data_IF_317507594502
#
_entry.id   IF_317507594502
#
_cell.length_a   1.000
_cell.length_b   1.000
_cell.length_c   1.000
_cell.angle_alpha   90.00
_cell.angle_beta   90.00
_cell.angle_gamma   90.00
#
_symmetry.space_group_name_H-M   'P 1'
#
loop_
_entity.id
_entity.type
_entity.pdbx_description
1 polymer ?
#
# COMPACT_ATOMS: atom_id res chain seq x y z
N UNK A 1 25.22 -19.10 16.46
CA UNK A 1 25.15 -18.00 16.69
C UNK A 1 24.13 -17.42 15.90
N UNK A 2 23.12 -17.00 16.53
CA UNK A 2 21.85 -16.05 15.34
C UNK A 2 22.32 -14.50 15.69
N UNK A 3 22.13 -13.54 14.65
CA UNK A 3 22.28 -12.65 15.00
C UNK A 3 20.77 -12.20 15.55
N UNK A 4 20.82 -11.79 16.82
CA UNK A 4 20.26 -10.76 17.75
C UNK A 4 19.50 -9.60 17.09
N UNK A 5 18.61 -9.46 16.64
CA UNK A 5 17.42 -8.28 15.55
C UNK A 5 16.98 -7.52 17.02
N UNK A 6 18.52 -6.51 17.38
CA UNK A 6 17.56 -5.58 18.19
C UNK A 6 16.41 -4.53 16.65
N UNK A 7 15.53 -5.13 17.10
CA UNK A 7 14.37 -4.27 16.86
C UNK A 7 13.81 -3.07 17.93
N UNK A 8 14.22 -1.70 17.17
CA UNK A 8 14.09 -0.24 18.07
C UNK A 8 12.81 -0.44 17.77
N UNK A 9 11.42 -0.77 18.84
CA UNK A 9 10.52 -0.55 18.99
C UNK A 9 10.38 0.94 18.68
N UNK A 10 9.91 1.37 18.07
CA UNK A 10 9.30 2.80 17.82
C UNK A 10 8.05 2.74 18.84
N UNK A 11 8.63 3.68 19.74
CA UNK A 11 7.12 3.73 21.05
C UNK A 11 6.48 4.93 19.84
N UNK A 12 5.17 4.70 19.52
CA UNK A 12 4.46 6.21 19.34
C UNK A 12 3.63 6.58 20.07
N UNK A 13 3.53 7.65 19.80
CA UNK A 13 2.51 8.66 20.78
C UNK A 13 1.11 8.13 21.27
N UNK A 14 0.44 8.36 21.89
CA UNK A 14 -0.77 7.91 22.11
C UNK A 14 -2.01 8.33 21.19
N UNK A 15 -1.50 8.94 20.56
CA UNK A 15 -2.54 9.84 19.23
C UNK A 15 -1.60 9.80 18.01
N UNK A 16 -0.95 9.05 17.84
CA UNK A 16 -0.72 8.55 16.35
C UNK A 16 -2.04 8.23 15.35
N UNK A 17 -1.70 9.01 14.41
CA UNK A 17 -2.48 9.08 13.19
C UNK A 17 -1.60 8.76 12.09
N UNK A 18 -2.11 8.10 11.01
CA UNK A 18 -1.78 7.52 10.14
C UNK A 18 -2.70 8.13 8.69
N UNK A 19 -1.56 8.29 7.96
CA UNK A 19 -2.11 8.60 6.26
C UNK A 19 -2.67 6.80 5.82
N UNK A 20 -3.84 6.37 5.63
CA UNK A 20 -4.21 5.38 4.95
C UNK A 20 -4.67 5.30 3.22
N UNK A 21 -3.57 4.90 2.77
CA UNK A 21 -3.61 4.94 0.78
C UNK A 21 -3.94 3.72 0.69
N UNK A 22 -5.27 3.40 -0.34
CA UNK A 22 -6.06 2.76 -1.49
C UNK A 22 -5.32 2.93 -2.45
N UNK A 23 -4.47 2.07 -3.18
CA UNK A 23 -3.82 2.39 -4.51
C UNK A 23 -4.53 1.22 -5.23
N UNK A 24 -5.48 1.57 -6.38
CA UNK A 24 -6.05 0.99 -7.20
C UNK A 24 -5.76 1.20 -8.77
N UNK A 25 -6.14 -0.11 -9.27
CA UNK A 25 -5.94 0.25 -11.15
C UNK A 25 -6.62 1.31 -11.80
N UNK A 26 -7.91 2.19 -11.11
CA UNK A 26 -8.59 2.87 -11.54
C UNK A 26 -8.51 3.73 -10.70
N UNK A 27 -8.55 3.81 -9.69
CA UNK A 27 -8.30 5.07 -8.23
C UNK A 27 -7.78 4.85 -7.20
N UNK A 28 -7.03 6.31 -6.98
CA UNK A 28 -6.04 6.25 -5.86
C UNK A 28 -6.54 7.03 -4.49
N UNK A 29 -7.23 5.97 -3.49
CA UNK A 29 -7.93 7.19 -2.49
C UNK A 29 -7.38 7.12 -0.96
N UNK A 30 -7.34 7.99 -0.22
CA UNK A 30 -6.61 8.58 1.07
C UNK A 30 -7.48 8.84 1.73
N UNK A 31 -7.41 8.28 3.26
CA UNK A 31 -7.89 9.31 4.30
C UNK A 31 -6.76 9.38 5.67
N UNK A 32 -6.94 10.14 6.73
CA UNK A 32 -5.80 9.66 7.61
C UNK A 32 -6.99 9.36 8.42
N UNK A 33 -6.66 8.20 9.40
CA UNK A 33 -7.01 7.58 10.45
C UNK A 33 -6.16 8.32 11.84
N UNK A 34 -7.13 7.93 12.59
CA UNK A 34 -7.12 8.39 14.25
C UNK A 34 -6.37 6.65 15.23
N UNK A 35 -6.12 6.76 15.99
CA UNK A 35 -5.29 5.38 16.66
C UNK A 35 -6.27 4.40 16.80
N UNK A 36 -7.42 4.94 16.71
CA UNK A 36 -8.89 4.04 16.65
C UNK A 36 -9.16 3.67 15.53
N UNK A 37 -8.20 3.93 14.65
CA UNK A 37 -9.06 3.72 12.79
C UNK A 37 -10.20 4.54 11.92
N UNK A 38 -10.82 5.03 13.09
CA UNK A 38 -12.08 6.31 12.61
C UNK A 38 -11.16 7.54 11.68
N UNK A 39 -11.74 7.63 10.63
CA UNK A 39 -11.61 9.13 9.66
C UNK A 39 -11.05 10.07 10.38
N UNK A 40 -9.93 10.89 10.25
CA UNK A 40 -10.42 12.27 10.55
C UNK A 40 -10.61 13.31 10.08
N UNK A 41 -10.87 12.64 8.03
CA UNK A 41 -11.36 13.92 7.18
C UNK A 41 -11.72 12.61 6.17
N UNK A 42 -12.71 12.95 5.11
CA UNK A 42 -13.18 12.85 3.93
C UNK A 42 -12.36 12.34 3.41
N UNK A 43 -12.10 11.27 2.88
CA UNK A 43 -11.71 10.32 2.23
C UNK A 43 -11.53 10.86 0.46
N UNK A 44 -10.30 11.23 0.41
CA UNK A 44 -10.03 11.67 -0.95
C UNK A 44 -9.78 10.51 -2.00
N UNK A 45 -10.28 10.37 -3.53
CA UNK A 45 -10.68 10.15 -4.78
C UNK A 45 -10.07 11.08 -5.61
N UNK A 46 -8.59 10.07 -6.71
CA UNK A 46 -8.77 10.79 -7.39
C UNK A 46 -8.42 9.36 -8.66
N UNK A 47 -8.74 9.92 -9.89
CA UNK A 47 -8.23 8.62 -10.87
C UNK A 47 -6.61 8.24 -10.98
N UNK A 48 -6.95 7.04 -11.28
CA UNK A 48 -5.06 6.22 -10.92
C UNK A 48 -4.45 7.43 -12.19
N UNK A 49 -3.35 7.88 -12.67
CA UNK A 49 -2.58 8.14 -13.93
C UNK A 49 -2.20 7.04 -14.61
N UNK A 50 -2.33 7.43 -15.99
CA UNK A 50 -1.75 6.37 -17.24
C UNK A 50 -1.40 6.65 -18.01
N UNK A 51 0.23 6.65 -18.86
CA UNK A 51 0.77 5.57 -18.05
C UNK A 51 1.34 5.82 -16.10
N UNK A 52 1.37 5.09 -14.99
CA UNK A 52 2.03 4.99 -14.15
C UNK A 52 2.97 4.46 -13.49
N UNK A 53 4.16 5.35 -14.08
CA UNK A 53 5.63 4.56 -13.49
C UNK A 53 5.82 5.12 -11.90
N UNK A 54 6.72 4.58 -11.50
CA UNK A 54 6.67 4.81 -9.67
C UNK A 54 6.71 5.98 -9.31
N UNK A 55 7.29 6.78 -10.07
CA UNK A 55 7.96 8.49 -9.95
C UNK A 55 6.51 9.06 -10.04
N UNK A 56 5.66 9.16 -11.41
CA UNK A 56 4.24 9.33 -11.13
C UNK A 56 3.39 9.11 -10.30
N UNK A 57 3.23 7.82 -9.93
CA UNK A 57 2.58 7.09 -8.37
C UNK A 57 2.67 8.06 -7.20
N UNK A 58 4.53 8.09 -6.97
CA UNK A 58 4.40 9.09 -5.57
C UNK A 58 4.42 10.20 -5.87
N UNK A 59 4.01 10.87 -7.20
CA UNK A 59 3.80 12.18 -7.19
C UNK A 59 2.67 12.32 -6.87
N UNK A 60 1.41 11.65 -7.31
CA UNK A 60 0.05 11.59 -7.20
C UNK A 60 -0.14 11.73 -6.15
N UNK A 61 0.16 10.58 -5.24
CA UNK A 61 -0.19 10.19 -3.69
C UNK A 61 0.66 11.42 -2.80
N UNK A 62 1.67 11.97 -3.11
CA UNK A 62 1.94 13.24 -2.46
C UNK A 62 0.82 14.70 -2.87
N UNK A 63 0.34 14.68 -3.84
CA UNK A 63 -0.46 15.83 -4.02
C UNK A 63 -1.95 15.57 -3.22
N UNK A 64 -2.30 14.46 -3.20
CA UNK A 64 -3.43 13.52 -2.24
C UNK A 64 -3.16 13.96 -1.27
N UNK A 65 -1.82 13.95 -0.25
CA UNK A 65 -1.55 13.81 0.88
C UNK A 65 -1.63 15.50 1.74
N UNK A 66 -1.08 15.99 0.63
CA UNK A 66 -1.08 17.43 0.98
C UNK A 66 -2.68 18.42 1.33
N UNK A 67 -3.74 17.37 0.41
CA UNK A 67 -4.83 17.66 1.26
C UNK A 67 -5.56 17.23 2.71
N UNK A 68 -4.91 16.76 2.96
CA UNK A 68 -5.40 16.03 4.84
C UNK A 68 -4.57 16.34 5.54
N UNK A 69 -5.31 15.86 6.82
CA UNK A 69 -4.55 16.30 8.09
C UNK A 69 -2.69 15.90 8.08
N UNK A 70 -2.27 16.44 9.13
CA UNK A 70 -1.53 15.98 9.32
C UNK A 70 -0.99 14.17 9.73
N UNK A 71 0.40 13.72 9.64
CA UNK A 71 0.11 12.07 10.15
C UNK A 71 1.68 11.73 10.58
N UNK A 72 1.46 11.08 11.11
CA UNK A 72 2.49 10.43 11.80
C UNK A 72 3.16 8.92 11.56
N UNK A 73 2.69 8.44 10.40
CA UNK A 73 2.81 7.11 9.90
C UNK A 73 1.93 7.04 8.32
N UNK A 74 2.96 6.18 7.89
CA UNK A 74 2.17 6.07 6.41
C UNK A 74 1.31 4.68 6.30
N UNK A 75 0.33 3.85 6.17
CA UNK A 75 -0.24 2.91 5.31
C UNK A 75 -0.78 2.24 4.01
N UNK A 76 -0.34 1.55 3.39
CA UNK A 76 -0.19 1.65 1.70
C UNK A 76 -0.75 0.16 1.34
N UNK A 77 -1.81 -0.04 1.17
CA UNK A 77 -2.54 -1.07 0.34
C UNK A 77 -1.80 -1.08 -1.45
N UNK A 78 -1.81 -1.82 -1.87
CA UNK A 78 -1.50 -1.78 -2.89
C UNK A 78 -1.31 -3.28 -4.34
N UNK A 79 -1.87 -2.60 -5.16
CA UNK A 79 -2.29 -3.68 -6.13
C UNK A 79 -1.58 -4.73 -7.03
N UNK A 80 -0.85 -5.32 -6.16
CA UNK A 80 0.57 -5.98 -6.48
C UNK A 80 1.17 -6.83 -5.42
N UNK A 81 2.17 -7.76 -6.14
CA UNK A 81 2.89 -8.52 -5.13
C UNK A 81 4.24 -7.39 -4.12
N UNK A 82 3.90 -7.55 -2.91
CA UNK A 82 4.51 -6.64 -2.20
C UNK A 82 6.24 -7.66 -1.39
N UNK A 83 6.91 -7.45 -1.25
CA UNK A 83 7.96 -8.08 -0.22
C UNK A 83 9.10 -7.24 0.45
N UNK A 84 8.98 -6.76 1.38
CA UNK A 84 9.74 -5.99 2.34
C UNK A 84 9.82 -3.91 1.80
N UNK A 85 8.34 -4.30 1.53
CA UNK A 85 7.92 -2.72 0.76
C UNK A 85 8.96 -2.79 -0.58
N UNK A 86 9.48 -3.70 -1.17
CA UNK A 86 9.63 -3.66 -2.85
C UNK A 86 8.81 -4.11 -3.48
N UNK A 87 8.35 -3.80 -4.53
CA UNK A 87 7.05 -4.08 -5.46
C UNK A 87 7.82 -5.04 -6.37
N UNK A 88 7.20 -6.53 -6.52
CA UNK A 88 7.85 -7.97 -7.40
C UNK A 88 7.23 -7.77 -8.52
N UNK A 89 5.77 -7.64 -8.78
CA UNK A 89 5.18 -7.30 -9.62
C UNK A 89 3.64 -6.53 -9.43
N UNK A 90 3.43 -6.13 -10.75
CA UNK A 90 1.97 -4.90 -10.77
C UNK A 90 1.89 -4.83 -11.89
N UNK A 91 0.32 -6.34 -11.87
CA UNK A 91 0.19 -5.92 -13.63
C UNK A 91 -0.68 -4.85 -13.94
N UNK A 92 -1.29 -4.05 -12.97
CA UNK A 92 -1.96 -2.82 -13.58
C UNK A 92 -1.03 -1.40 -13.75
N UNK A 93 -0.05 -1.43 -13.34
CA UNK A 93 0.73 -0.39 -13.42
C UNK A 93 1.98 -0.91 -14.54
N UNK A 94 2.01 -2.06 -15.02
CA UNK A 94 2.72 -2.52 -15.92
C UNK A 94 2.11 -2.44 -17.45
N UNK A 95 1.47 -1.02 -17.78
CA UNK A 95 0.50 -0.99 -18.66
C UNK A 95 0.33 0.43 -18.69
N UNK A 96 0.55 0.85 -20.47
CA UNK A 96 0.21 2.19 -20.71
C UNK A 96 -1.32 3.11 -20.73
N UNK A 97 -1.82 1.52 -20.59
CA UNK A 97 -3.63 2.29 -19.88
C UNK A 97 -3.99 0.91 -19.55
N UNK A 98 -5.05 1.56 -18.75
CA UNK A 98 -5.57 0.37 -17.79
C UNK A 98 -6.06 -0.95 -18.60
N UNK A 99 -5.83 -2.17 -18.20
CA UNK A 99 -6.44 -3.15 -19.31
C UNK A 99 -6.05 -3.16 -20.01
N UNK A 100 -4.71 -2.91 -20.81
CA UNK A 100 -4.16 -2.40 -22.12
C UNK A 100 -2.81 -4.07 -22.24
N UNK A 101 -2.40 -4.06 -22.64
CA UNK A 101 -1.18 -5.24 -22.89
C UNK A 101 0.10 -4.91 -21.95
N UNK A 102 1.01 -5.37 -21.09
CA UNK A 102 2.01 -5.37 -20.70
C UNK A 102 3.15 -4.43 -21.80
N UNK A 103 3.11 -3.67 -20.95
CA UNK A 103 5.10 -2.46 -21.75
C UNK A 103 6.05 -3.01 -20.74
N UNK A 104 7.39 -3.40 -21.68
CA UNK A 104 8.00 -4.18 -21.10
C UNK A 104 8.83 -2.67 -20.22
N UNK A 105 8.75 -1.39 -21.06
CA UNK A 105 9.63 -0.57 -19.85
C UNK A 105 9.13 -0.22 -18.30
N UNK A 106 7.78 -0.33 -18.48
CA UNK A 106 6.80 -0.15 -17.38
C UNK A 106 7.02 -1.94 -16.34
N UNK A 107 7.17 -2.63 -16.93
CA UNK A 107 7.04 -3.60 -16.21
C UNK A 107 8.57 -3.87 -15.45
N UNK A 108 9.68 -3.16 -15.99
CA UNK A 108 11.15 -3.19 -15.81
C UNK A 108 11.17 -2.02 -14.49
N UNK A 109 10.80 -0.77 -14.66
CA UNK A 109 10.68 0.08 -13.86
C UNK A 109 9.86 -0.25 -12.47
N UNK A 110 9.42 -1.00 -12.55
CA UNK A 110 8.07 -1.59 -11.39
C UNK A 110 9.01 -2.64 -10.25
N UNK A 111 9.97 -3.42 -11.83
CA UNK A 111 10.42 -4.51 -10.74
C UNK A 111 11.47 -4.13 -9.67
N UNK A 112 11.43 -4.98 -8.48
CA UNK A 112 12.06 -4.41 -7.85
C UNK A 112 12.24 -2.83 -7.02
N UNK A 113 11.50 -1.95 -7.52
CA UNK A 113 11.21 -0.75 -7.45
C UNK A 113 10.93 -0.62 -5.48
N UNK A 114 11.86 0.19 -4.32
CA UNK A 114 11.45 0.44 -3.54
C UNK A 114 10.54 1.51 -3.36
N UNK A 115 9.48 0.85 -3.32
CA UNK A 115 8.06 1.79 -2.89
C UNK A 115 7.85 2.38 -1.86
N UNK A 116 8.29 1.41 -0.88
CA UNK A 116 8.28 2.22 1.07
C UNK A 116 9.38 3.45 1.05
N UNK A 117 10.59 2.54 0.91
CA UNK A 117 11.57 4.00 0.74
C UNK A 117 11.70 4.92 0.38
N UNK A 118 10.65 5.01 -1.09
CA UNK A 118 10.54 6.21 -2.15
C UNK A 118 9.50 7.01 -1.82
N UNK A 119 8.21 6.56 -0.70
CA UNK A 119 7.30 7.14 -0.41
C UNK A 119 7.46 7.57 1.21
N UNK A 120 8.71 6.56 1.83
CA UNK A 120 9.59 7.29 3.09
C UNK A 120 10.02 8.60 3.12
N UNK A 121 10.90 8.45 1.91
CA UNK A 121 11.46 10.21 1.23
C UNK A 121 10.54 11.02 1.09
N UNK A 122 9.17 10.29 0.86
CA UNK A 122 8.73 11.51 -0.24
C UNK A 122 7.53 12.63 1.29
N UNK A 123 7.47 11.64 1.89
CA UNK A 123 6.41 11.78 3.45
C UNK A 123 7.43 12.11 4.62
N UNK A 124 8.73 12.16 4.64
CA UNK A 124 9.52 11.92 5.84
C UNK A 124 8.44 11.52 7.37
N UNK A 125 7.92 10.34 7.32
CA UNK A 125 7.86 9.82 8.10
C UNK A 125 7.59 8.13 7.72
N UNK A 126 7.52 7.03 8.53
CA UNK A 126 7.98 5.65 8.44
C UNK A 126 6.45 5.29 7.84
N UNK A 127 6.76 4.69 6.49
CA UNK A 127 5.78 3.64 5.33
C UNK A 127 5.88 2.80 5.86
N UNK A 128 4.48 1.82 5.46
CA UNK A 128 4.35 0.71 5.22
C UNK A 128 3.61 0.47 3.74
N UNK A 129 4.14 -0.49 2.88
CA UNK A 129 3.80 -1.49 2.00
C UNK A 129 3.18 -2.41 2.23
N UNK A 130 1.76 -2.65 1.93
CA UNK A 130 1.55 -4.66 1.99
C UNK A 130 0.67 -4.38 0.59
N UNK A 131 0.66 -5.98 0.02
CA UNK A 131 -0.67 -5.90 -0.59
C UNK A 131 -2.09 -5.53 -0.32
N UNK A 132 -2.98 -4.69 -1.46
CA UNK A 132 -3.88 -4.35 -1.19
C UNK A 132 -4.78 -5.56 -0.29
N UNK A 133 -5.24 -6.86 -0.64
CA UNK A 133 -5.58 -8.24 -0.38
C UNK A 133 -5.30 -8.12 0.93
N UNK A 134 -3.74 -8.29 1.32
CA UNK A 134 -3.59 -8.61 2.50
C UNK A 134 -3.75 -7.57 3.62
N UNK A 135 -3.63 -6.14 3.02
CA UNK A 135 -4.53 -5.19 4.39
C UNK A 135 -5.64 -5.45 4.59
N UNK A 136 -6.78 -6.00 3.85
CA UNK A 136 -8.08 -6.31 3.93
C UNK A 136 -8.19 -7.42 4.67
N UNK A 137 -7.36 -8.23 4.41
CA UNK A 137 -7.49 -9.41 4.99
C UNK A 137 -7.62 -9.11 6.65
N UNK A 138 -5.86 -8.35 7.02
CA UNK A 138 -5.85 -7.78 8.22
C UNK A 138 -7.06 -7.25 9.25
N UNK A 139 -8.10 -7.03 8.25
CA UNK A 139 -9.02 -6.41 9.04
C UNK A 139 -10.22 -6.99 9.64
N UNK A 140 -9.97 -8.52 8.80
CA UNK A 140 -11.30 -9.64 9.31
C UNK A 140 -10.30 -10.85 9.85
N UNK A 141 -9.56 -11.18 9.78
CA UNK A 141 -8.77 -12.15 10.33
C UNK A 141 -8.53 -12.39 12.52
N UNK A 142 -9.08 -13.10 12.82
CA UNK A 142 -9.41 -13.60 13.86
C UNK A 142 -7.35 -13.66 14.42
N UNK A 143 -6.29 -14.27 13.33
CA UNK A 143 -5.37 -14.22 14.12
C UNK A 143 -5.36 -16.42 14.80
N UNK A 144 -6.52 -16.83 14.36
CA UNK A 144 -6.25 -18.50 15.46
C UNK A 144 -6.67 -19.47 14.12
N UNK A 145 -5.78 -20.56 13.97
CA UNK A 145 -5.55 -21.62 12.65
C UNK A 145 -5.61 -21.20 11.44
N UNK A 146 -5.69 -21.51 10.71
CA UNK A 146 -5.70 -21.67 9.46
C UNK A 146 -7.08 -20.45 8.60
N UNK A 147 -6.78 -19.42 8.35
CA UNK A 147 -7.93 -18.38 7.84
C UNK A 147 -7.64 -18.40 6.35
N UNK A 148 -8.62 -18.25 5.84
CA UNK A 148 -8.58 -17.85 4.07
C UNK A 148 -9.07 -16.53 4.41
N UNK A 149 -8.84 -15.58 3.10
CA UNK A 149 -9.16 -14.06 3.08
C UNK A 149 -9.71 -14.55 1.33
N UNK A 150 -10.30 -13.85 0.54
CA UNK A 150 -11.00 -13.67 -0.67
C UNK A 150 -11.48 -12.25 -0.87
N UNK A 151 -10.78 -11.90 -1.58
CA UNK A 151 -11.39 -10.70 -1.98
C UNK A 151 -11.79 -11.03 -3.44
N UNK A 152 -12.94 -9.96 -3.86
CA UNK A 152 -13.84 -10.30 -5.28
C UNK A 152 -13.68 -8.80 -5.52
N UNK A 153 -13.60 -8.21 -6.67
CA UNK A 153 -12.89 -7.21 -7.31
C UNK A 153 -13.57 -7.55 -8.78
N UNK A 154 -14.09 -6.11 -9.56
CA UNK A 154 -14.05 -5.94 -11.03
C UNK A 154 -12.64 -6.58 -11.97
N UNK A 155 -11.64 -6.27 -11.45
CA UNK A 155 -10.52 -6.96 -11.72
C UNK A 155 -10.23 -9.06 -11.44
N UNK A 156 -9.40 -9.44 -12.26
CA UNK A 156 -9.35 -11.14 -12.05
C UNK A 156 -9.53 -11.45 -10.53
N UNK A 157 -10.27 -12.51 -10.09
CA UNK A 157 -10.19 -12.87 -8.82
C UNK A 157 -8.71 -13.28 -8.21
N UNK A 158 -8.06 -12.47 -7.49
CA UNK A 158 -6.97 -12.45 -6.78
C UNK A 158 -7.34 -13.66 -5.55
N UNK A 159 -6.71 -15.37 -5.86
CA UNK A 159 -6.87 -16.05 -4.87
C UNK A 159 -5.26 -15.77 -4.03
N UNK A 160 -5.33 -15.36 -2.22
CA UNK A 160 -4.82 -15.15 -1.58
C UNK A 160 -4.87 -16.09 -0.65
N UNK A 161 -4.44 -16.94 -0.14
CA UNK A 161 -4.36 -17.80 1.23
C UNK A 161 -3.36 -16.73 1.81
N UNK A 162 -4.03 -16.15 3.41
CA UNK A 162 -2.92 -15.67 4.50
C UNK A 162 -2.61 -16.66 5.12
N UNK A 163 -1.56 -16.94 5.11
CA UNK A 163 -0.81 -18.04 6.71
C UNK A 163 -0.56 -16.91 7.63
N UNK A 164 -1.32 -16.95 8.69
CA UNK A 164 -0.70 -16.14 9.94
C UNK A 164 0.29 -17.27 10.00
N UNK A 165 1.50 -17.43 10.41
CA UNK A 165 2.47 -18.17 11.52
C UNK A 165 2.29 -17.60 13.29
N UNK A 166 1.47 -17.86 14.05
CA UNK A 166 1.74 -17.45 15.34
C UNK A 166 3.12 -17.74 15.79
#
# INVERSE_FOLDING_TARGET
MAPSSSGTTTRWPADVTTLSIDVGGTGLKASVLDPKGVMMADRIRVETPYPCPPTTLVKSLQVIAKQLPSFHRVSVGFPGLVRHGRVIQVPAFSRRVYGGPPDPDLVQLWNGFDLAGALARAFKVPVKVANDADVQGCAVVNGVGFEFVMTLGTGCPSYRAMRILL
#
